data_IF_313457742752
#
_entry.id   IF_313457742752
#
_cell.length_a   1.000
_cell.length_b   1.000
_cell.length_c   1.000
_cell.angle_alpha   90.00
_cell.angle_beta   90.00
_cell.angle_gamma   90.00
#
_symmetry.space_group_name_H-M   'P 1'
#
loop_
_entity.id
_entity.type
_entity.pdbx_description
1 polymer ?
#
# COMPACT_ATOMS: atom_id res chain seq x y z
N UNK A 1 -4.95 -10.94 -19.16
CA UNK A 1 -5.00 -9.53 -19.37
C UNK A 1 -4.18 -9.04 -17.99
N UNK A 2 -2.80 -8.32 -18.26
CA UNK A 2 -2.27 -7.51 -16.41
C UNK A 2 -3.35 -6.38 -16.50
N UNK A 3 -3.89 -6.05 -15.34
CA UNK A 3 -4.06 -4.69 -14.69
C UNK A 3 -3.46 -3.53 -15.23
N UNK A 4 -4.24 -2.36 -14.65
CA UNK A 4 -3.18 -1.03 -15.62
C UNK A 4 -3.34 -0.57 -13.90
N UNK A 5 -2.13 -0.38 -13.35
CA UNK A 5 -1.74 0.44 -12.26
C UNK A 5 -2.05 2.08 -12.79
N UNK A 6 -2.39 3.10 -11.81
CA UNK A 6 -2.27 4.37 -11.94
C UNK A 6 -2.62 4.75 -10.69
N UNK A 7 -0.86 5.93 -10.18
CA UNK A 7 -1.36 6.94 -9.13
C UNK A 7 -2.06 8.52 -9.60
N UNK A 8 -2.86 8.90 -8.41
CA UNK A 8 -3.63 10.06 -9.14
C UNK A 8 -3.70 10.78 -8.22
N UNK A 9 -3.13 12.13 -8.14
CA UNK A 9 -3.60 12.90 -7.11
C UNK A 9 -5.25 13.26 -6.22
N UNK A 10 -4.52 13.02 -5.55
CA UNK A 10 -6.08 12.94 -4.29
C UNK A 10 -5.78 14.29 -2.44
N UNK A 11 -6.69 14.72 -3.09
CA UNK A 11 -6.81 15.89 -1.35
C UNK A 11 -7.62 15.12 -0.66
N UNK A 12 -7.04 14.62 0.41
CA UNK A 12 -7.75 14.31 2.02
C UNK A 12 -8.65 15.63 2.16
N UNK A 13 -10.14 15.45 2.30
CA UNK A 13 -10.92 16.50 2.66
C UNK A 13 -11.13 16.89 3.99
N UNK A 14 -10.47 16.15 5.13
CA UNK A 14 -10.89 16.48 6.72
C UNK A 14 -10.03 16.82 7.28
N UNK A 15 -8.41 16.73 6.78
CA UNK A 15 -7.25 17.10 6.60
C UNK A 15 -6.04 18.12 5.50
N UNK A 16 -6.65 18.31 4.39
CA UNK A 16 -6.24 19.35 3.89
C UNK A 16 -5.13 18.99 2.65
N UNK A 17 -4.43 17.83 2.87
CA UNK A 17 -3.39 17.37 2.27
C UNK A 17 -3.52 16.54 0.85
N UNK A 18 -2.44 16.44 0.20
CA UNK A 18 -2.64 15.95 -1.04
C UNK A 18 -2.26 14.20 -1.14
N UNK A 19 -2.22 13.21 -1.62
CA UNK A 19 -1.38 12.17 -1.64
C UNK A 19 -1.75 11.31 -2.78
N UNK A 20 -1.19 10.28 -3.12
CA UNK A 20 -1.41 9.54 -4.48
C UNK A 20 -2.03 8.35 -4.38
N UNK A 21 -3.35 8.30 -4.69
CA UNK A 21 -4.21 6.65 -4.72
C UNK A 21 -4.20 6.06 -5.41
N UNK A 22 -4.30 4.94 -5.13
CA UNK A 22 -4.38 3.87 -6.59
C UNK A 22 -5.50 3.29 -6.81
N UNK A 23 -5.61 3.71 -8.00
CA UNK A 23 -6.22 3.47 -9.51
C UNK A 23 -6.27 1.94 -9.99
N UNK A 24 -6.81 1.06 -9.95
CA UNK A 24 -6.74 -0.34 -11.01
C UNK A 24 -8.16 -0.56 -11.54
N UNK A 25 -6.94 -0.11 -12.89
CA UNK A 25 -8.52 -0.12 -14.16
C UNK A 25 -9.31 1.10 -14.20
N UNK A 26 -8.52 1.76 -13.94
CA UNK A 26 -9.47 2.97 -13.48
C UNK A 26 -10.76 3.68 -12.25
N UNK A 27 -10.49 2.08 -11.79
CA UNK A 27 -11.21 2.25 -10.15
C UNK A 27 -10.89 2.43 -8.75
N UNK A 28 -10.55 3.26 -8.04
CA UNK A 28 -9.69 3.24 -6.97
C UNK A 28 -9.88 1.90 -5.92
N UNK A 29 -8.61 1.80 -5.67
CA UNK A 29 -8.94 0.68 -4.46
C UNK A 29 -9.05 0.29 -3.32
N UNK A 30 -8.68 1.55 -2.89
CA UNK A 30 -9.62 2.26 -1.56
C UNK A 30 -11.22 1.53 -1.00
N UNK A 31 -12.01 1.71 -2.57
CA UNK A 31 -13.48 1.77 -2.52
C UNK A 31 -13.81 0.05 -2.80
N UNK A 32 -12.92 -0.52 -3.57
CA UNK A 32 -13.17 -2.13 -3.61
C UNK A 32 -13.06 -2.84 -2.32
N UNK A 33 -11.90 -2.13 -1.63
CA UNK A 33 -12.01 -3.06 -0.50
C UNK A 33 -12.71 -2.35 0.94
N UNK A 34 -13.19 -1.32 1.02
CA UNK A 34 -13.73 -0.71 1.73
C UNK A 34 -12.94 0.05 3.05
N UNK A 35 -11.90 0.68 2.48
CA UNK A 35 -10.63 0.63 3.71
C UNK A 35 -10.89 1.66 4.56
N UNK A 36 -11.90 2.31 4.69
CA UNK A 36 -12.74 3.65 5.52
C UNK A 36 -11.11 4.32 6.57
N UNK A 37 -10.75 5.21 5.73
CA UNK A 37 -9.74 6.39 6.60
C UNK A 37 -8.10 5.59 6.24
N UNK A 38 -8.29 5.16 5.55
CA UNK A 38 -6.48 4.47 5.03
C UNK A 38 -6.47 5.02 3.74
N UNK A 39 -5.23 5.19 3.16
CA UNK A 39 -4.75 6.13 2.26
C UNK A 39 -3.29 5.50 1.99
N UNK A 40 -2.89 5.42 1.02
CA UNK A 40 -1.36 5.24 0.02
C UNK A 40 -0.46 6.09 0.72
N UNK A 41 0.86 5.55 1.30
CA UNK A 41 1.52 6.47 2.24
C UNK A 41 2.54 6.54 0.98
N UNK A 42 1.73 7.62 -0.15
CA UNK A 42 2.41 8.31 -1.36
C UNK A 42 2.09 9.61 -1.33
N UNK A 43 2.73 10.68 -1.62
CA UNK A 43 2.17 11.98 -1.83
C UNK A 43 2.30 12.68 -0.58
N UNK A 44 2.20 12.36 0.45
CA UNK A 44 1.59 12.98 1.48
C UNK A 44 2.86 13.45 2.55
N UNK A 45 3.15 12.73 2.69
CA UNK A 45 4.41 12.53 3.62
C UNK A 45 5.75 13.51 2.96
N UNK A 46 6.82 13.46 3.98
CA UNK A 46 8.24 14.07 3.96
C UNK A 46 8.48 12.77 2.49
N UNK A 47 9.47 13.33 1.50
CA UNK A 47 9.93 12.74 0.28
C UNK A 47 11.10 11.42 0.77
N UNK A 48 11.27 11.41 2.37
CA UNK A 48 12.15 9.69 2.41
C UNK A 48 10.85 8.91 2.97
N UNK A 49 9.88 9.24 2.94
CA UNK A 49 8.96 7.99 3.42
C UNK A 49 8.26 7.89 2.37
N UNK A 50 7.84 8.58 0.95
CA UNK A 50 7.18 8.79 -0.03
C UNK A 50 8.38 7.47 -1.18
N UNK A 51 9.33 7.97 -0.85
CA UNK A 51 11.12 7.30 -1.79
C UNK A 51 10.90 5.91 -0.89
N UNK A 52 10.92 5.39 0.31
CA UNK A 52 10.66 4.45 1.02
C UNK A 52 9.11 3.20 0.65
N UNK A 53 8.44 4.12 0.66
CA UNK A 53 7.10 3.30 -0.16
C UNK A 53 7.21 2.82 -1.67
N UNK A 54 7.69 3.87 -2.55
CA UNK A 54 8.28 3.18 -3.49
C UNK A 54 8.94 2.08 -3.76
N UNK A 55 10.55 1.96 -3.08
CA UNK A 55 10.86 1.39 -2.49
C UNK A 55 10.59 -0.65 -2.56
N UNK A 56 9.67 -0.32 -1.27
CA UNK A 56 8.76 -1.09 -1.11
C UNK A 56 8.03 -2.20 -2.11
N UNK A 57 7.12 -1.11 -2.45
CA UNK A 57 6.67 -1.42 -3.89
C UNK A 57 6.89 -2.00 -5.45
N UNK A 58 8.54 -1.32 -5.31
CA UNK A 58 9.25 -1.73 -6.47
C UNK A 58 10.07 -3.06 -5.75
N UNK A 59 9.75 -4.10 -4.92
CA UNK A 59 10.42 -4.98 -4.21
C UNK A 59 12.13 -4.33 -4.08
N UNK A 60 12.37 -3.25 -4.10
CA UNK A 60 13.92 -2.82 -3.97
C UNK A 60 14.49 -2.55 -2.36
N UNK A 61 13.37 -2.86 -1.28
CA UNK A 61 13.23 -2.56 -0.20
C UNK A 61 12.61 -3.80 0.71
N UNK A 62 12.76 -4.53 1.28
CA UNK A 62 11.92 -5.51 2.20
C UNK A 62 11.25 -4.72 3.65
N UNK A 63 10.07 -5.11 3.66
CA UNK A 63 9.41 -4.39 4.76
C UNK A 63 9.79 -5.31 6.55
N UNK A 64 10.54 -4.83 6.95
CA UNK A 64 10.98 -5.92 7.99
C UNK A 64 9.89 -6.43 8.99
N UNK A 65 8.68 -5.86 9.35
CA UNK A 65 8.26 -6.33 10.24
C UNK A 65 7.18 -7.60 9.59
N UNK A 66 7.32 -7.45 8.50
CA UNK A 66 5.95 -8.43 7.84
C UNK A 66 6.76 -8.81 6.51
N UNK A 67 7.90 -9.68 6.21
CA UNK A 67 8.53 -9.80 4.86
C UNK A 67 7.64 -10.48 3.61
N UNK A 68 7.93 -9.62 2.82
CA UNK A 68 7.39 -10.29 1.63
C UNK A 68 5.78 -9.52 1.27
N UNK A 69 5.46 -8.72 2.53
CA UNK A 69 4.36 -8.06 2.14
C UNK A 69 4.68 -6.58 2.23
N UNK A 70 3.84 -5.84 1.15
CA UNK A 70 4.14 -4.55 1.24
C UNK A 70 2.72 -3.46 1.82
N UNK A 71 2.67 -2.30 2.48
CA UNK A 71 2.23 -1.71 3.13
C UNK A 71 1.55 -0.96 2.47
N UNK A 72 0.39 -0.95 1.42
CA UNK A 72 -0.68 -0.43 0.48
C UNK A 72 -1.14 0.78 1.19
N UNK A 73 -1.44 0.48 2.53
CA UNK A 73 -2.42 1.85 2.77
C UNK A 73 -1.78 1.66 4.38
N UNK A 74 -1.96 3.10 4.86
CA UNK A 74 -1.59 3.65 6.69
C UNK A 74 -3.03 4.43 6.91
N UNK A 75 -2.54 4.51 7.80
CA UNK A 75 -3.63 5.28 8.99
C UNK A 75 -3.82 6.98 7.98
N UNK A 76 -4.99 7.49 7.69
CA UNK A 76 -5.25 8.70 7.23
C UNK A 76 -4.60 9.94 8.64
N UNK A 77 -4.54 9.43 9.20
CA UNK A 77 -4.24 10.80 10.53
C UNK A 77 -3.16 10.66 10.56
N UNK A 78 -2.18 9.85 11.10
CA UNK A 78 -0.96 10.00 11.28
C UNK A 78 0.29 9.41 10.03
N UNK A 79 -0.51 8.77 9.37
CA UNK A 79 0.59 7.86 8.31
C UNK A 79 1.63 6.98 8.51
N UNK A 80 1.31 6.60 10.23
CA UNK A 80 2.12 5.88 10.59
C UNK A 80 1.72 4.17 10.62
N UNK A 81 2.50 3.23 10.53
CA UNK A 81 2.52 1.48 9.92
C UNK A 81 1.78 1.60 11.78
N UNK A 82 2.08 2.11 12.80
CA UNK A 82 1.93 1.24 14.39
C UNK A 82 0.77 1.65 14.60
N UNK A 83 -0.20 2.55 13.73
CA UNK A 83 -1.73 2.83 13.71
C UNK A 83 -2.89 1.64 13.06
N UNK A 84 -1.93 1.00 12.29
CA UNK A 84 -2.16 -0.06 11.52
C UNK A 84 -2.34 0.10 9.92
N UNK A 85 -1.83 -0.74 9.16
CA UNK A 85 -1.61 -0.82 7.53
C UNK A 85 -2.80 -1.66 6.99
N UNK A 86 -2.84 -1.22 5.95
CA UNK A 86 -3.42 -2.69 4.93
C UNK A 86 -2.41 -2.86 4.34
N UNK A 87 -1.70 -4.35 3.99
CA UNK A 87 -0.77 -4.62 3.24
C UNK A 87 -1.23 -5.98 2.35
N UNK A 88 -0.12 -5.97 1.44
CA UNK A 88 -0.47 -7.16 0.33
C UNK A 88 0.35 -8.26 0.43
N UNK A 89 0.69 -9.33 -0.10
CA UNK A 89 1.49 -9.92 -0.46
C UNK A 89 2.52 -9.65 -1.75
N UNK A 90 3.09 -8.96 -2.41
CA UNK A 90 3.81 -8.37 -3.43
C UNK A 90 4.72 -9.73 -3.94
N UNK A 91 4.52 -9.84 -5.16
CA UNK A 91 5.27 -11.21 -5.85
C UNK A 91 5.64 -10.32 -7.29
N UNK A 92 7.20 -10.41 -7.14
CA UNK A 92 7.50 -10.49 -9.05
C UNK A 92 7.44 -11.88 -9.34
N UNK A 93 6.98 -12.20 -10.59
CA UNK A 93 6.84 -13.40 -11.70
C UNK A 93 7.14 -13.00 -13.00
N UNK A 94 8.56 -13.51 -13.32
CA UNK A 94 9.09 -13.01 -14.84
C UNK A 94 8.45 -11.76 -15.20
N UNK A 95 7.74 -10.87 -15.92
CA UNK A 95 7.34 -9.54 -16.61
C UNK A 95 6.05 -9.20 -15.85
N UNK A 96 5.52 -10.17 -14.81
CA UNK A 96 4.66 -9.69 -13.50
C UNK A 96 4.96 -8.72 -12.22
N UNK A 97 4.31 -7.95 -12.21
CA UNK A 97 4.03 -7.76 -10.45
C UNK A 97 2.56 -8.23 -10.11
N UNK A 98 2.50 -9.30 -8.82
CA UNK A 98 0.80 -9.62 -8.52
C UNK A 98 0.93 -9.13 -6.78
N UNK A 99 -0.09 -8.55 -7.03
CA UNK A 99 -0.01 -8.19 -5.50
C UNK A 99 -1.63 -9.34 -5.13
N UNK A 100 -1.60 -9.51 -4.18
CA UNK A 100 -2.87 -10.48 -3.45
C UNK A 100 -2.38 -10.76 -2.29
N UNK A 101 -3.30 -11.40 -1.60
CA UNK A 101 -3.37 -11.64 -0.01
C UNK A 101 -3.38 -10.33 0.67
N UNK A 102 -4.67 -9.88 0.72
CA UNK A 102 -4.77 -8.83 1.50
C UNK A 102 -5.34 -8.55 2.87
N UNK A 103 -4.73 -8.05 3.88
CA UNK A 103 -4.91 -7.91 5.18
C UNK A 103 -4.53 -6.59 5.89
N UNK A 104 -5.43 -6.44 6.60
CA UNK A 104 -5.54 -5.32 7.79
C UNK A 104 -4.40 -5.87 8.67
N UNK A 105 -3.39 -5.66 8.90
CA UNK A 105 -2.55 -5.40 10.56
C UNK A 105 -2.22 -4.29 11.33
N UNK A 106 -2.43 -4.48 12.51
CA UNK A 106 -2.25 -3.99 13.45
C UNK A 106 -1.51 -4.37 14.69
N UNK A 107 -0.96 -3.65 15.67
CA UNK A 107 -0.03 -3.99 17.09
C UNK A 107 -1.07 -3.91 18.12
N UNK A 108 -2.01 -4.38 18.04
CA UNK A 108 -3.17 -4.43 19.40
C UNK A 108 -2.99 -5.03 20.36
N UNK A 109 -1.68 -6.44 20.15
CA UNK A 109 -1.75 -7.15 21.30
C UNK A 109 -0.01 -6.99 21.35
N UNK A 110 0.56 -7.55 22.49
CA UNK A 110 2.10 -7.77 23.06
C UNK A 110 2.39 -9.27 24.09
N UNK A 111 3.23 -9.31 23.58
CA UNK A 111 4.37 -10.82 24.00
C UNK A 111 4.11 -10.81 25.41
N UNK A 112 4.44 -11.48 26.39
CA UNK A 112 4.97 -11.82 27.52
C UNK A 112 5.91 -10.89 27.96
N UNK A 113 6.93 -10.49 27.39
CA UNK A 113 7.67 -9.34 27.56
C UNK A 113 7.45 -8.25 27.38
N UNK A 114 6.44 -7.83 26.54
CA UNK A 114 5.91 -6.45 26.48
C UNK A 114 5.81 -6.20 24.97
N UNK A 115 6.99 -6.96 24.22
CA UNK A 115 7.17 -6.49 22.71
C UNK A 115 5.45 -6.81 21.88
N UNK A 116 5.25 -5.77 21.12
CA UNK A 116 4.36 -5.60 20.05
C UNK A 116 3.98 -6.71 18.89
N UNK A 117 2.95 -7.32 19.09
CA UNK A 117 2.78 -8.74 18.09
C UNK A 117 2.08 -8.12 16.76
N UNK A 118 2.28 -8.10 15.77
CA UNK A 118 1.67 -8.05 14.61
C UNK A 118 0.50 -9.18 14.39
N UNK A 119 -0.74 -8.90 14.33
CA UNK A 119 -1.72 -9.27 13.61
C UNK A 119 -2.50 -9.43 12.89
N UNK A 120 -2.32 -10.34 11.96
CA UNK A 120 -3.36 -9.88 10.44
C UNK A 120 -4.85 -9.97 10.72
N UNK A 121 -5.60 -8.86 9.93
CA UNK A 121 -7.09 -9.55 10.40
C UNK A 121 -7.57 -9.92 8.85
N UNK A 122 -8.56 -10.22 8.43
CA UNK A 122 -9.22 -10.18 7.22
C UNK A 122 -10.16 -9.09 6.80
N UNK A 123 -9.79 -8.54 5.51
CA UNK A 123 -9.99 -7.57 4.66
C UNK A 123 -11.39 -8.44 4.00
N UNK A 124 -12.54 -7.74 4.19
CA UNK A 124 -13.50 -8.71 3.52
C UNK A 124 -13.36 -9.09 2.11
N UNK A 125 -13.41 -10.57 1.85
CA UNK A 125 -12.50 -10.26 0.16
C UNK A 125 -11.39 -10.47 -0.32
N UNK A 126 -10.71 -9.58 0.85
CA UNK A 126 -9.15 -9.07 0.37
C UNK A 126 -8.09 -10.31 0.44
N UNK A 127 -8.64 -11.77 0.85
CA UNK A 127 -7.87 -12.81 0.74
C UNK A 127 -7.89 -13.25 -0.67
N UNK A 128 -9.29 -13.06 -1.13
CA UNK A 128 -9.58 -13.55 -2.58
C UNK A 128 -9.00 -12.73 -3.90
N UNK A 129 -8.67 -10.99 -3.10
CA UNK A 129 -8.74 -10.26 -4.63
C UNK A 129 -7.20 -10.75 -5.16
N UNK A 130 -7.07 -10.24 -6.13
CA UNK A 130 -5.31 -10.69 -6.85
C UNK A 130 -5.45 -9.58 -7.70
N UNK A 131 -4.82 -8.80 -7.74
CA UNK A 131 -4.11 -7.66 -9.11
C UNK A 131 -2.70 -8.56 -9.98
N UNK A 132 -2.70 -9.03 -11.23
CA UNK A 132 -1.51 -8.66 -11.78
C UNK A 132 -1.03 -7.67 -12.88
N UNK A 133 0.38 -6.77 -12.89
CA UNK A 133 0.61 -5.94 -13.40
C UNK A 133 1.86 -6.16 -14.18
N UNK A 134 1.92 -5.74 -15.59
CA UNK A 134 2.82 -5.95 -16.14
C UNK A 134 4.01 -5.09 -15.62
N UNK A 135 5.22 -5.42 -15.44
CA UNK A 135 6.28 -5.24 -14.29
C UNK A 135 6.58 -3.40 -15.02
N UNK A 136 6.63 -3.39 -16.19
CA UNK A 136 7.45 -2.49 -16.97
C UNK A 136 6.53 -1.12 -16.81
N UNK A 137 5.40 -1.31 -16.90
CA UNK A 137 4.21 -0.26 -16.72
C UNK A 137 4.07 -0.33 -15.42
N UNK A 138 3.79 -1.11 -14.50
CA UNK A 138 3.65 -0.59 -13.08
C UNK A 138 4.79 0.08 -12.31
N UNK A 139 6.30 -0.32 -12.75
CA UNK A 139 7.46 0.33 -12.47
C UNK A 139 7.41 1.82 -12.77
N UNK A 140 6.90 1.91 -14.23
CA UNK A 140 6.68 3.28 -14.53
C UNK A 140 5.41 4.05 -13.85
N UNK A 141 4.18 3.06 -13.07
CA UNK A 141 3.22 3.91 -12.95
C UNK A 141 3.92 4.25 -11.06
N UNK A 142 4.29 3.89 -10.65
CA UNK A 142 5.33 3.69 -9.34
C UNK A 142 6.42 5.00 -9.43
N UNK A 143 7.32 4.85 -10.28
CA UNK A 143 8.37 6.19 -10.69
C UNK A 143 7.68 7.62 -11.23
N UNK A 144 6.93 7.28 -11.81
CA UNK A 144 6.15 8.41 -12.11
C UNK A 144 5.28 9.67 -11.68
N UNK A 145 4.77 9.14 -10.17
CA UNK A 145 4.19 9.80 -8.92
C UNK A 145 5.51 10.83 -8.38
N UNK A 146 6.82 10.69 -8.79
CA UNK A 146 7.26 11.80 -8.65
C UNK A 146 7.87 12.96 -9.11
N UNK A 147 6.57 13.36 -9.96
CA UNK A 147 6.48 14.75 -10.64
C UNK A 147 5.70 15.40 -10.15
N UNK A 148 5.92 16.32 -8.82
CA UNK A 148 5.38 17.70 -8.38
C UNK A 148 6.50 18.49 -9.91
N UNK A 149 5.94 19.53 -10.58
CA UNK A 149 6.96 20.22 -11.40
C UNK A 149 7.30 21.13 -10.38
#
# INVERSE_FOLDING_TARGET
MPNLLQLRDTLEPERGYSYQDYYINGRRLADRMNLGGQVPPLGWFNPEADQRARRLLLLDEEFTPDPGRVPLFVCHWCGDELCGYVAALVTRQGDQVIWSDFSKVDYNSFDADGGMLLAHREIEGGSRLRFSFDAEQYRVAIEKGTQNP
#
